data_IF_108128000611
#
_entry.id   IF_108128000611
#
_cell.length_a   1.000
_cell.length_b   1.000
_cell.length_c   1.000
_cell.angle_alpha   90.00
_cell.angle_beta   90.00
_cell.angle_gamma   90.00
#
_symmetry.space_group_name_H-M   'P 1'
#
loop_
_entity.id
_entity.type
_entity.pdbx_description
1 polymer ?
#
# COMPACT_ATOMS: atom_id res chain seq x y z
N UNK A 1 18.17 7.64 32.74
CA UNK A 1 17.02 7.61 31.90
C UNK A 1 18.55 7.09 31.04
N UNK A 2 18.68 5.91 31.02
CA UNK A 2 19.88 5.35 29.53
C UNK A 2 19.57 5.90 28.34
N UNK A 3 19.62 7.33 28.14
CA UNK A 3 19.89 8.00 26.65
C UNK A 3 20.88 7.44 26.07
N UNK A 4 20.80 6.20 25.18
CA UNK A 4 21.60 5.60 24.29
C UNK A 4 21.69 5.78 23.17
N UNK A 5 23.05 6.54 22.06
CA UNK A 5 23.53 7.05 21.37
C UNK A 5 22.35 6.24 19.79
N UNK A 6 21.81 4.78 20.36
CA UNK A 6 20.57 4.49 19.07
C UNK A 6 19.64 5.24 19.38
N UNK A 7 18.64 5.28 20.08
CA UNK A 7 17.40 6.34 20.17
C UNK A 7 17.90 7.68 19.48
N UNK A 8 18.56 8.39 19.98
CA UNK A 8 19.57 9.81 19.06
C UNK A 8 19.89 9.80 17.77
N UNK A 9 20.15 8.19 17.66
CA UNK A 9 20.05 8.54 15.50
C UNK A 9 18.60 8.36 14.83
N UNK A 10 17.63 7.53 15.54
CA UNK A 10 16.81 7.61 15.42
C UNK A 10 16.09 8.93 15.38
N UNK A 11 16.22 9.64 16.61
CA UNK A 11 15.73 10.75 16.66
C UNK A 11 16.15 11.79 15.42
N UNK A 12 17.89 11.57 15.09
CA UNK A 12 17.95 12.43 14.18
C UNK A 12 17.53 11.83 12.71
N UNK A 13 17.00 10.86 12.31
CA UNK A 13 16.26 10.40 11.31
C UNK A 13 15.26 10.68 11.10
N UNK A 14 14.14 10.74 12.08
CA UNK A 14 12.87 11.24 11.97
C UNK A 14 13.15 12.31 11.38
N UNK A 15 13.79 13.31 12.32
CA UNK A 15 14.47 14.58 12.13
C UNK A 15 14.65 15.26 10.37
N UNK A 16 15.47 14.22 10.20
CA UNK A 16 15.91 14.27 8.75
C UNK A 16 14.80 14.37 7.82
N UNK A 17 13.99 13.14 7.99
CA UNK A 17 12.95 12.55 6.81
C UNK A 17 11.33 13.83 6.92
N UNK A 18 11.57 13.81 8.18
CA UNK A 18 10.60 15.46 8.30
C UNK A 18 11.31 16.61 7.50
N UNK A 19 12.44 17.27 7.51
CA UNK A 19 12.96 17.78 6.32
C UNK A 19 12.99 17.94 5.17
N UNK A 20 13.45 16.13 4.53
CA UNK A 20 13.36 15.71 3.34
C UNK A 20 12.22 16.25 2.62
N UNK A 21 10.93 16.08 3.34
CA UNK A 21 9.28 16.11 2.93
C UNK A 21 9.48 17.47 2.25
N UNK A 22 9.86 18.70 2.85
CA UNK A 22 9.76 20.04 2.05
C UNK A 22 10.63 19.94 0.79
N UNK A 23 11.51 18.84 0.38
CA UNK A 23 12.70 19.03 -0.35
C UNK A 23 11.70 18.34 -1.55
N UNK A 24 11.75 18.63 -2.96
CA UNK A 24 11.31 17.92 -4.20
C UNK A 24 12.00 17.07 -4.81
N UNK A 25 11.66 15.96 -5.03
CA UNK A 25 12.39 14.91 -5.57
C UNK A 25 12.93 13.75 -4.31
N UNK A 26 13.50 14.60 -3.03
CA UNK A 26 13.61 13.88 -1.68
C UNK A 26 12.55 13.52 -0.66
N UNK A 27 11.68 14.15 -1.04
CA UNK A 27 10.49 13.83 -0.52
C UNK A 27 10.05 12.42 -0.84
N UNK A 28 9.72 11.84 -1.73
CA UNK A 28 9.56 10.65 -2.19
C UNK A 28 10.27 9.27 -1.56
N UNK A 29 11.89 8.88 -1.63
CA UNK A 29 12.28 8.29 -0.02
C UNK A 29 11.76 8.71 0.93
N UNK A 30 11.82 9.55 1.61
CA UNK A 30 11.25 10.31 2.52
C UNK A 30 9.58 9.86 3.35
N UNK A 31 9.17 10.17 2.32
CA UNK A 31 7.95 9.62 2.52
C UNK A 31 7.66 8.22 2.56
N UNK A 32 8.44 7.31 2.04
CA UNK A 32 8.97 5.58 2.21
C UNK A 32 9.24 5.04 3.12
N UNK A 33 10.72 5.72 3.85
CA UNK A 33 10.95 5.64 5.11
C UNK A 33 10.55 6.42 6.64
N UNK A 34 9.51 7.26 6.07
CA UNK A 34 8.82 8.26 7.29
C UNK A 34 8.64 7.50 8.36
N UNK A 35 7.76 5.63 8.67
CA UNK A 35 7.64 5.38 9.66
C UNK A 35 8.40 4.45 9.74
N UNK A 36 9.65 4.48 9.66
CA UNK A 36 10.58 3.51 10.25
C UNK A 36 10.95 4.33 11.76
N UNK A 37 11.68 5.23 11.44
CA UNK A 37 12.12 5.56 12.99
C UNK A 37 11.33 5.98 13.61
N UNK A 38 9.60 6.36 13.54
CA UNK A 38 8.81 6.12 14.51
C UNK A 38 8.19 5.06 15.12
N UNK A 39 8.12 3.68 14.61
CA UNK A 39 8.11 2.65 14.87
C UNK A 39 9.14 1.88 15.73
N UNK A 40 10.83 2.33 15.25
CA UNK A 40 11.64 1.74 15.95
C UNK A 40 11.62 2.94 17.57
N UNK A 41 11.56 3.87 17.37
CA UNK A 41 11.36 4.82 18.59
C UNK A 41 10.22 4.36 19.46
N UNK A 42 9.37 4.20 19.15
CA UNK A 42 8.25 3.38 19.96
C UNK A 42 8.44 1.72 20.32
N UNK A 43 8.89 1.14 19.67
CA UNK A 43 9.07 -0.25 19.72
C UNK A 43 9.88 -0.27 21.02
N UNK A 44 10.75 0.54 20.99
CA UNK A 44 12.10 0.27 21.66
C UNK A 44 12.41 0.77 23.11
N UNK A 45 11.33 2.47 23.29
CA UNK A 45 11.14 2.90 24.29
C UNK A 45 10.05 2.85 25.08
N UNK A 46 10.22 3.59 26.28
CA UNK A 46 8.83 3.84 27.16
C UNK A 46 8.17 4.31 26.14
N UNK A 47 6.69 4.79 26.65
CA UNK A 47 5.95 5.98 26.53
C UNK A 47 6.35 7.16 26.78
N UNK A 48 7.04 7.97 27.88
CA UNK A 48 7.29 8.78 28.47
C UNK A 48 8.70 9.00 27.16
N UNK A 49 9.87 8.19 27.32
CA UNK A 49 10.72 8.22 26.91
C UNK A 49 11.02 8.56 25.05
N UNK A 50 9.81 8.20 24.71
CA UNK A 50 9.27 8.32 23.37
C UNK A 50 8.75 9.45 22.61
N UNK A 51 8.07 10.31 23.90
CA UNK A 51 7.42 11.18 23.81
C UNK A 51 8.80 12.61 23.93
N UNK A 52 9.32 12.46 24.62
CA UNK A 52 10.99 12.94 25.00
C UNK A 52 12.14 13.09 23.96
N UNK A 53 11.70 11.98 22.94
CA UNK A 53 12.45 12.32 21.57
C UNK A 53 11.66 12.53 20.15
N UNK A 54 10.33 12.30 20.59
CA UNK A 54 9.35 12.82 19.35
C UNK A 54 9.04 14.55 19.52
N UNK A 55 8.80 15.01 20.34
CA UNK A 55 8.76 16.36 21.05
C UNK A 55 9.68 17.50 20.42
N UNK A 56 10.75 17.22 20.63
CA UNK A 56 11.89 18.05 20.13
C UNK A 56 12.13 17.64 18.70
N UNK A 57 12.32 16.78 17.91
CA UNK A 57 11.90 16.85 16.20
C UNK A 57 11.12 16.99 15.74
N UNK A 58 9.68 17.21 16.51
CA UNK A 58 8.54 17.63 15.65
C UNK A 58 8.86 19.44 15.95
N UNK A 59 9.17 19.89 17.25
CA UNK A 59 9.13 21.25 17.34
C UNK A 59 10.15 22.05 16.38
N UNK A 60 11.60 21.37 15.99
CA UNK A 60 12.79 21.78 15.38
C UNK A 60 12.34 21.81 13.88
N UNK A 61 11.29 20.54 13.42
CA UNK A 61 10.74 20.68 11.78
C UNK A 61 10.05 21.33 11.69
N UNK A 62 9.37 21.69 12.73
CA UNK A 62 8.08 22.89 12.24
C UNK A 62 8.67 23.88 12.21
N UNK A 63 9.82 24.82 13.15
CA UNK A 63 10.27 25.60 13.06
C UNK A 63 10.74 25.61 11.33
N UNK A 64 11.88 24.84 11.18
CA UNK A 64 12.58 24.95 9.88
C UNK A 64 11.51 24.97 8.32
N UNK A 65 10.78 23.77 8.42
CA UNK A 65 10.16 23.35 7.46
C UNK A 65 8.78 23.77 7.50
N UNK A 66 8.28 24.36 8.45
CA UNK A 66 6.84 24.82 8.39
C UNK A 66 5.84 23.97 9.23
N UNK A 67 4.65 24.06 9.48
CA UNK A 67 3.33 23.81 9.80
C UNK A 67 3.10 22.15 8.76
N UNK A 68 2.94 22.16 7.25
CA UNK A 68 2.43 21.72 6.41
C UNK A 68 3.28 20.21 7.12
N UNK A 69 4.61 20.21 7.40
CA UNK A 69 5.69 18.72 7.25
C UNK A 69 5.09 17.80 8.49
N UNK A 70 4.47 18.76 9.85
CA UNK A 70 3.95 18.00 10.54
C UNK A 70 2.76 17.49 10.26
N UNK A 71 1.74 18.21 9.43
CA UNK A 71 0.46 17.12 9.22
C UNK A 71 0.80 15.96 8.18
N UNK A 72 1.89 15.57 7.35
CA UNK A 72 2.33 14.85 6.88
C UNK A 72 2.97 13.59 7.54
N UNK A 73 3.74 14.49 8.55
CA UNK A 73 4.67 13.56 9.91
C UNK A 73 3.44 12.70 10.58
N UNK A 74 2.29 13.69 11.01
CA UNK A 74 1.15 12.81 11.70
C UNK A 74 0.29 11.87 10.86
N UNK A 75 0.31 12.02 9.69
CA UNK A 75 0.14 10.85 9.06
C UNK A 75 0.27 9.57 9.07
N UNK A 76 1.55 9.67 9.07
CA UNK A 76 2.75 8.36 9.43
C UNK A 76 2.92 8.01 10.83
N UNK A 77 3.06 8.78 11.85
CA UNK A 77 3.29 8.74 13.21
C UNK A 77 1.87 7.51 13.99
N UNK A 78 0.73 7.96 13.06
CA UNK A 78 -0.39 7.01 13.80
C UNK A 78 0.02 5.45 13.73
N UNK A 79 -0.04 5.05 11.95
CA UNK A 79 0.34 3.72 11.66
C UNK A 79 1.94 3.23 12.10
N UNK A 80 2.45 4.36 12.59
CA UNK A 80 3.67 3.66 12.91
C UNK A 80 3.74 3.29 14.59
N UNK A 81 3.22 3.82 15.44
CA UNK A 81 2.48 3.78 16.70
C UNK A 81 1.83 2.57 16.51
N UNK A 82 1.08 2.20 16.17
CA UNK A 82 -0.19 0.93 15.87
C UNK A 82 0.76 -0.18 15.84
N UNK A 83 1.72 -0.18 14.51
CA UNK A 83 2.78 -1.12 14.20
C UNK A 83 3.25 -1.04 15.64
N UNK A 84 4.29 -0.54 16.19
CA UNK A 84 5.26 -0.31 17.09
C UNK A 84 4.42 -0.93 18.52
N UNK A 85 3.03 -0.80 18.42
CA UNK A 85 2.55 -1.26 19.65
C UNK A 85 2.37 -3.08 19.77
N UNK A 86 1.95 -3.46 18.28
CA UNK A 86 1.94 -4.77 17.72
C UNK A 86 3.06 -5.29 18.05
N UNK A 87 4.07 -4.52 17.59
CA UNK A 87 5.51 -5.64 17.73
C UNK A 87 5.86 -6.07 19.35
N UNK A 88 5.46 -4.26 20.01
CA UNK A 88 5.86 -4.85 21.51
C UNK A 88 4.74 -6.09 22.27
N UNK A 89 3.95 -6.53 21.36
CA UNK A 89 2.63 -7.66 21.85
C UNK A 89 3.10 -8.66 21.45
N UNK A 90 4.03 -9.04 20.33
CA UNK A 90 4.26 -10.35 19.58
C UNK A 90 3.35 -10.55 18.57
N UNK A 91 2.72 -9.64 18.25
CA UNK A 91 1.48 -9.90 17.35
C UNK A 91 2.47 -11.04 15.71
N UNK A 92 1.62 -12.08 15.08
CA UNK A 92 1.97 -12.13 14.10
C UNK A 92 2.17 -11.12 13.25
N UNK A 93 3.30 -11.33 11.94
CA UNK A 93 2.93 -10.50 10.87
C UNK A 93 1.69 -10.25 10.21
N UNK A 94 0.98 -11.22 10.03
CA UNK A 94 -0.27 -11.15 9.48
C UNK A 94 -1.41 -10.05 10.21
N UNK A 95 -1.31 -10.16 11.33
CA UNK A 95 -2.02 -8.82 12.25
C UNK A 95 -1.35 -7.78 11.97
N UNK A 96 -0.02 -7.79 11.57
CA UNK A 96 0.22 -6.43 11.75
C UNK A 96 0.58 -5.81 9.93
N UNK A 97 0.01 -6.44 9.55
CA UNK A 97 0.01 -5.52 7.86
C UNK A 97 -1.46 -5.79 8.09
N UNK A 98 -2.56 -6.55 8.22
CA UNK A 98 -4.04 -6.19 8.34
C UNK A 98 -4.29 -5.00 9.06
N UNK A 99 -3.82 -4.94 10.27
CA UNK A 99 -4.41 -3.62 11.04
C UNK A 99 -3.31 -2.47 10.53
N UNK A 100 -2.30 -2.06 10.23
CA UNK A 100 -1.34 -1.43 9.28
C UNK A 100 -2.21 -0.95 8.21
N UNK A 101 -2.27 -1.87 7.40
CA UNK A 101 -3.62 -1.45 6.01
C UNK A 101 -4.67 -0.49 6.53
N UNK A 102 -5.47 -1.05 7.28
CA UNK A 102 -6.93 -0.66 7.62
C UNK A 102 -6.71 1.08 8.22
N UNK A 103 -5.60 0.75 8.99
CA UNK A 103 -5.16 2.41 9.89
C UNK A 103 -5.05 3.16 9.04
N UNK A 104 -3.88 2.95 7.84
CA UNK A 104 -3.59 3.75 6.67
C UNK A 104 -4.82 4.43 6.15
N UNK A 105 -5.65 3.55 5.56
CA UNK A 105 -7.05 3.01 4.65
C UNK A 105 -8.12 4.31 5.29
N UNK A 106 -8.07 4.09 6.78
CA UNK A 106 -8.65 5.28 7.60
C UNK A 106 -8.13 6.98 7.60
N UNK A 107 -7.19 6.92 8.02
CA UNK A 107 -6.78 7.84 7.33
C UNK A 107 -6.31 8.69 6.22
N UNK A 108 -6.69 8.16 5.33
CA UNK A 108 -6.60 8.47 4.03
C UNK A 108 -8.14 8.77 3.68
N UNK A 109 -8.76 7.96 4.51
CA UNK A 109 -10.47 8.39 4.18
C UNK A 109 -10.58 9.73 5.17
N UNK A 110 -10.33 9.43 6.11
CA UNK A 110 -10.40 10.78 7.33
C UNK A 110 -9.86 12.40 6.67
N UNK A 111 -8.28 12.29 6.06
CA UNK A 111 -7.72 13.18 5.46
C UNK A 111 -8.91 14.25 4.18
N UNK A 112 -9.50 12.89 3.17
CA UNK A 112 -10.35 13.06 2.32
C UNK A 112 -11.06 13.93 2.91
N UNK A 113 -12.06 13.55 3.70
CA UNK A 113 -13.48 14.15 4.70
C UNK A 113 -12.91 15.11 5.19
N UNK A 114 -11.66 15.70 6.29
CA UNK A 114 -11.31 16.61 6.74
C UNK A 114 -10.97 17.59 5.50
N UNK A 115 -10.28 17.46 4.67
CA UNK A 115 -9.83 18.39 3.62
C UNK A 115 -11.15 19.13 2.90
N UNK A 116 -12.32 18.21 3.01
CA UNK A 116 -13.50 19.11 1.96
C UNK A 116 -14.11 19.70 3.11
N UNK A 117 -13.89 19.42 4.61
CA UNK A 117 -14.88 20.23 5.92
C UNK A 117 -14.08 21.08 5.94
N UNK A 118 -12.81 21.40 6.23
CA UNK A 118 -12.04 22.54 6.15
C UNK A 118 -11.95 23.37 5.03
N UNK A 119 -11.79 23.41 3.93
CA UNK A 119 -11.88 24.01 2.38
C UNK A 119 -12.82 24.12 1.98
N UNK A 120 -13.90 24.24 2.45
CA UNK A 120 -14.96 23.49 1.48
C UNK A 120 -15.14 23.41 -0.37
N UNK A 121 -13.84 22.07 -0.04
CA UNK A 121 -13.57 22.10 -1.69
C UNK A 121 -13.44 20.51 -1.81
N UNK A 122 -14.33 19.55 -2.76
CA UNK A 122 -14.40 18.25 -2.70
C UNK A 122 -12.71 18.19 -3.96
N UNK A 123 -12.02 17.28 -3.22
CA UNK A 123 -10.84 17.22 -3.91
C UNK A 123 -11.18 16.01 -4.98
N UNK A 124 -12.20 15.50 -5.09
CA UNK A 124 -12.38 14.62 -6.24
C UNK A 124 -12.84 15.38 -7.29
N UNK A 125 -13.71 16.80 -7.26
CA UNK A 125 -13.92 17.29 -7.95
C UNK A 125 -12.85 18.23 -8.48
N UNK A 126 -12.13 18.68 -7.60
CA UNK A 126 -11.35 19.48 -7.83
C UNK A 126 -10.08 18.66 -9.17
N UNK A 127 -9.91 17.20 -8.79
CA UNK A 127 -9.00 16.29 -9.82
C UNK A 127 -9.80 16.03 -11.05
N UNK A 128 -11.16 15.80 -10.83
CA UNK A 128 -12.24 15.71 -12.12
C UNK A 128 -11.62 17.18 -13.15
N UNK A 129 -11.75 18.52 -12.54
CA UNK A 129 -11.79 19.34 -13.27
C UNK A 129 -10.30 19.52 -13.72
N UNK A 130 -8.90 19.50 -12.95
CA UNK A 130 -8.24 19.48 -13.41
C UNK A 130 -7.73 18.76 -14.22
N UNK A 131 -8.24 17.42 -14.69
CA UNK A 131 -8.14 16.61 -15.80
C UNK A 131 -9.11 17.17 -17.20
N UNK A 132 -9.77 17.43 -16.57
CA UNK A 132 -10.88 18.14 -17.51
C UNK A 132 -10.13 19.56 -18.47
N UNK A 133 -9.76 20.36 -17.76
CA UNK A 133 -9.17 21.64 -18.14
C UNK A 133 -7.97 21.19 -18.80
N UNK A 134 -7.32 20.45 -18.17
CA UNK A 134 -5.82 19.44 -19.27
C UNK A 134 -6.50 18.99 -20.08
N UNK A 135 -6.83 18.66 -20.58
CA UNK A 135 -7.44 18.07 -21.94
C UNK A 135 -8.27 19.18 -23.29
N UNK A 136 -8.61 19.62 -22.42
CA UNK A 136 -9.72 20.61 -22.87
C UNK A 136 -8.66 22.03 -23.82
N UNK A 137 -7.55 22.05 -22.42
CA UNK A 137 -6.13 22.92 -23.29
C UNK A 137 -5.18 21.92 -24.40
N UNK A 138 -5.21 20.92 -24.28
CA UNK A 138 -4.74 20.02 -25.20
C UNK A 138 -5.27 19.85 -26.69
N UNK A 139 -6.76 20.31 -25.80
CA UNK A 139 -7.28 20.20 -27.23
C UNK A 139 -7.74 21.54 -28.43
N UNK A 140 -7.29 22.51 -28.30
CA UNK A 140 -7.11 23.99 -27.83
C UNK A 140 -6.14 24.03 -28.99
N UNK A 141 -5.09 23.14 -28.68
CA UNK A 141 -3.67 23.11 -29.08
C UNK A 141 -3.53 22.10 -30.47
N UNK A 142 -4.05 21.68 -30.66
CA UNK A 142 -4.91 20.91 -31.70
C UNK A 142 -3.53 19.21 -31.61
N UNK A 143 -3.38 18.88 -29.84
CA UNK A 143 -2.48 18.07 -29.51
C UNK A 143 -2.95 16.56 -29.29
N UNK A 144 -4.11 16.78 -29.19
CA UNK A 144 -5.20 15.30 -28.88
C UNK A 144 -4.98 14.21 -29.92
N UNK A 145 -5.07 13.22 -29.51
CA UNK A 145 -4.72 12.20 -31.07
C UNK A 145 -6.15 11.77 -31.18
N UNK A 146 -6.98 11.46 -32.09
CA UNK A 146 -8.27 11.19 -33.13
C UNK A 146 -9.13 9.99 -32.00
N UNK A 147 -10.05 10.39 -31.90
CA UNK A 147 -10.80 9.04 -30.71
C UNK A 147 -10.83 10.05 -29.26
N UNK A 148 -10.05 11.16 -29.17
CA UNK A 148 -10.20 11.83 -28.08
C UNK A 148 -11.29 12.63 -27.57
N UNK A 149 -12.32 12.50 -27.86
CA UNK A 149 -13.69 13.49 -27.79
C UNK A 149 -14.09 13.90 -26.20
N UNK A 150 -14.83 14.71 -26.12
CA UNK A 150 -15.44 14.90 -24.87
C UNK A 150 -15.80 13.66 -23.75
N UNK A 151 -16.68 13.00 -24.75
CA UNK A 151 -17.53 12.19 -24.37
C UNK A 151 -16.15 10.52 -23.91
N UNK A 152 -15.16 10.53 -24.55
CA UNK A 152 -14.20 9.60 -24.14
C UNK A 152 -13.05 10.49 -22.55
N UNK A 153 -13.18 11.61 -22.87
CA UNK A 153 -12.56 12.37 -21.98
C UNK A 153 -13.59 12.13 -20.26
N UNK A 154 -15.07 12.32 -20.68
CA UNK A 154 -15.48 12.52 -19.26
C UNK A 154 -15.62 10.57 -19.07
N UNK A 155 -15.89 9.91 -19.78
CA UNK A 155 -15.87 8.47 -19.19
C UNK A 155 -14.33 7.95 -18.90
N UNK A 156 -13.21 8.27 -18.92
CA UNK A 156 -11.77 8.65 -18.60
C UNK A 156 -11.60 9.05 -17.15
N UNK A 157 -12.03 10.21 -16.81
CA UNK A 157 -12.18 11.29 -15.66
C UNK A 157 -13.18 10.45 -14.60
N UNK A 158 -14.34 9.59 -14.89
CA UNK A 158 -15.37 8.75 -14.73
C UNK A 158 -14.43 7.88 -13.58
N UNK A 159 -13.69 7.29 -14.69
CA UNK A 159 -13.15 5.95 -14.36
C UNK A 159 -12.27 5.75 -13.38
N UNK A 160 -11.49 7.26 -13.72
CA UNK A 160 -10.38 7.68 -12.93
C UNK A 160 -11.00 7.54 -11.12
N UNK A 161 -11.83 8.33 -11.03
CA UNK A 161 -12.46 8.72 -9.94
C UNK A 161 -12.94 7.85 -8.88
N UNK A 162 -13.86 6.69 -9.90
CA UNK A 162 -14.08 5.31 -9.53
C UNK A 162 -13.22 4.39 -9.11
N UNK A 163 -11.93 4.31 -9.58
CA UNK A 163 -10.75 3.31 -9.39
C UNK A 163 -9.91 4.23 -7.57
N UNK A 164 -10.30 5.30 -7.21
CA UNK A 164 -9.86 5.79 -6.08
C UNK A 164 -9.59 5.19 -5.19
N UNK A 165 -11.05 4.09 -4.35
CA UNK A 165 -10.76 3.39 -3.46
C UNK A 165 -9.80 1.78 -3.92
N UNK A 166 -9.82 1.62 -4.69
CA UNK A 166 -8.49 0.55 -5.15
C UNK A 166 -7.71 0.95 -4.96
N UNK A 167 -7.14 2.22 -5.47
CA UNK A 167 -5.80 2.38 -5.62
C UNK A 167 -5.53 2.82 -3.68
N UNK A 168 -5.97 3.44 -3.08
CA UNK A 168 -5.94 3.72 -1.82
C UNK A 168 -5.82 2.11 -1.18
N UNK A 169 -6.46 1.11 -0.95
CA UNK A 169 -6.27 -0.29 -0.79
C UNK A 169 -5.06 -1.03 -1.15
N UNK A 170 -4.67 -0.50 -2.29
CA UNK A 170 -3.30 -0.96 -2.59
C UNK A 170 -2.43 0.06 -2.56
N UNK A 171 -2.18 0.96 -2.24
CA UNK A 171 -1.24 1.73 -1.23
C UNK A 171 -1.22 1.64 -0.10
N UNK A 172 -2.28 1.39 1.03
CA UNK A 172 -2.37 1.33 1.94
C UNK A 172 -1.46 -0.13 2.48
N UNK A 173 -1.98 -1.22 1.56
CA UNK A 173 -1.38 -2.74 1.50
C UNK A 173 -0.07 -2.57 1.44
N UNK A 174 0.51 -2.14 0.00
CA UNK A 174 2.11 -1.86 -0.20
C UNK A 174 3.01 -1.08 0.49
N UNK A 175 2.57 -0.33 1.47
CA UNK A 175 3.33 0.59 1.99
C UNK A 175 3.26 -0.32 3.23
N UNK A 176 2.14 -0.50 4.05
CA UNK A 176 2.36 -1.46 5.22
C UNK A 176 3.32 -2.58 5.21
N UNK A 177 3.00 -3.25 4.06
CA UNK A 177 4.36 -4.62 3.70
C UNK A 177 5.18 -3.84 3.64
N UNK A 178 5.72 -2.63 3.11
CA UNK A 178 7.13 -2.09 2.84
C UNK A 178 7.70 -1.67 4.16
N UNK A 179 6.89 -0.75 5.26
CA UNK A 179 7.30 -0.46 6.16
C UNK A 179 7.58 -1.75 7.43
N UNK A 180 6.66 -2.42 7.27
CA UNK A 180 6.77 -3.58 8.11
C UNK A 180 8.03 -4.39 7.90
N UNK A 181 8.19 -4.47 6.39
CA UNK A 181 9.68 -5.47 5.60
C UNK A 181 10.66 -4.44 6.25
N UNK A 182 10.80 -3.51 6.60
CA UNK A 182 12.13 -2.18 6.77
C UNK A 182 12.43 -2.09 8.34
N UNK A 183 11.20 -2.09 8.88
CA UNK A 183 10.91 -1.70 10.29
C UNK A 183 11.42 -2.78 11.28
N UNK A 184 10.82 -3.91 10.62
CA UNK A 184 11.22 -5.22 11.30
C UNK A 184 12.46 -5.33 11.40
N UNK A 185 13.30 -5.27 10.00
CA UNK A 185 14.78 -5.67 10.14
C UNK A 185 15.21 -5.11 10.96
N UNK A 186 15.23 -3.78 11.54
CA UNK A 186 15.83 -2.64 12.56
C UNK A 186 15.40 -3.10 13.63
N UNK A 187 14.33 -3.47 14.41
CA UNK A 187 13.72 -3.48 15.23
C UNK A 187 14.48 -4.67 15.78
N UNK A 188 14.58 -5.87 15.30
CA UNK A 188 15.03 -7.41 15.35
C UNK A 188 16.78 -7.40 15.74
N UNK A 189 17.62 -5.88 15.60
CA UNK A 189 18.74 -5.61 15.85
C UNK A 189 18.77 -5.32 17.49
N UNK A 190 17.68 -5.29 17.59
CA UNK A 190 17.77 -4.62 19.14
C UNK A 190 17.35 -5.59 19.94
N UNK A 191 16.83 -6.54 19.85
CA UNK A 191 16.98 -7.71 20.76
C UNK A 191 15.26 -8.46 20.83
N UNK A 192 14.88 -7.60 20.07
CA UNK A 192 13.48 -7.95 20.11
C UNK A 192 12.73 -8.86 18.89
N UNK A 193 12.37 -9.97 19.55
CA UNK A 193 11.58 -10.70 17.97
C UNK A 193 10.81 -10.10 17.77
N UNK A 194 10.16 -10.43 16.58
CA UNK A 194 9.37 -9.58 15.77
C UNK A 194 9.25 -10.46 14.28
N UNK A 195 7.97 -11.31 14.41
CA UNK A 195 7.32 -12.47 13.90
C UNK A 195 7.64 -11.77 12.26
N UNK A 196 8.01 -13.13 11.43
CA UNK A 196 8.09 -12.71 10.10
C UNK A 196 7.01 -13.04 9.41
N UNK A 197 6.61 -12.54 8.09
CA UNK A 197 5.20 -13.22 7.18
C UNK A 197 6.20 -14.70 6.71
N UNK A 198 4.90 -15.54 6.36
CA UNK A 198 5.36 -16.67 5.64
C UNK A 198 6.23 -16.78 4.31
N UNK A 199 7.25 -17.58 4.15
CA UNK A 199 8.03 -17.52 2.89
C UNK A 199 6.76 -17.30 1.49
N UNK A 200 7.43 -16.69 0.46
CA UNK A 200 6.26 -16.48 -0.42
C UNK A 200 5.80 -18.03 -0.67
N UNK A 201 6.66 -19.05 -0.95
CA UNK A 201 6.15 -20.42 -1.47
C UNK A 201 5.65 -21.41 -0.20
N UNK A 202 5.03 -20.80 0.49
CA UNK A 202 3.74 -21.55 2.07
C UNK A 202 2.59 -20.65 1.28
N UNK A 203 2.27 -20.15 0.67
CA UNK A 203 1.54 -18.78 0.57
C UNK A 203 0.01 -19.24 0.18
N UNK A 204 -1.01 -19.31 0.96
CA UNK A 204 -2.49 -20.17 0.17
C UNK A 204 -3.26 -19.39 0.71
N UNK A 205 -4.04 -19.27 -0.15
CA UNK A 205 -5.36 -18.57 0.15
C UNK A 205 -6.80 -19.52 0.70
N UNK A 206 -7.23 -19.29 1.10
CA UNK A 206 -8.51 -19.95 1.15
C UNK A 206 -9.59 -20.32 -0.06
N UNK A 207 -9.81 -21.46 -0.33
CA UNK A 207 -10.65 -21.47 -1.69
C UNK A 207 -11.88 -20.56 -1.53
N UNK A 208 -12.70 -20.57 -0.44
CA UNK A 208 -13.78 -19.46 -0.39
C UNK A 208 -13.91 -17.95 -1.67
N UNK A 209 -12.18 -17.61 -1.91
CA UNK A 209 -11.84 -16.73 -2.17
C UNK A 209 -11.98 -16.64 -4.03
N UNK A 210 -11.98 -17.87 -4.37
CA UNK A 210 -12.14 -18.03 -6.01
C UNK A 210 -13.74 -18.38 -6.18
N UNK A 211 -14.73 -18.90 -5.36
CA UNK A 211 -15.82 -18.36 -5.49
C UNK A 211 -16.53 -16.89 -5.33
N UNK A 212 -15.98 -16.21 -4.77
CA UNK A 212 -16.14 -14.24 -4.61
C UNK A 212 -15.50 -14.30 -6.04
N UNK A 213 -14.19 -14.41 -6.45
CA UNK A 213 -14.16 -14.14 -7.58
C UNK A 213 -14.70 -14.12 -8.76
N UNK A 214 -14.89 -15.45 -9.02
CA UNK A 214 -15.64 -16.20 -9.75
C UNK A 214 -17.77 -15.42 -9.85
N UNK A 215 -18.18 -15.40 -9.22
CA UNK A 215 -19.09 -14.46 -8.60
C UNK A 215 -19.23 -13.19 -9.04
N UNK A 216 -18.27 -12.26 -8.38
CA UNK A 216 -17.64 -10.89 -8.85
C UNK A 216 -17.72 -10.65 -10.66
N UNK A 217 -16.51 -11.27 -10.81
CA UNK A 217 -16.12 -11.32 -12.66
C UNK A 217 -17.80 -11.85 -13.47
N UNK A 218 -18.10 -12.57 -13.06
CA UNK A 218 -19.41 -12.97 -13.77
C UNK A 218 -20.73 -11.93 -13.81
N UNK A 219 -21.05 -11.49 -12.68
CA UNK A 219 -21.82 -10.39 -12.79
C UNK A 219 -20.91 -8.98 -13.15
N UNK A 220 -19.73 -8.85 -13.39
CA UNK A 220 -19.09 -7.68 -14.07
C UNK A 220 -18.75 -7.79 -15.30
N UNK A 221 -19.27 -9.04 -16.08
CA UNK A 221 -19.20 -9.18 -17.56
C UNK A 221 -21.13 -8.75 -18.05
N UNK A 222 -22.15 -8.05 -16.69
CA UNK A 222 -23.36 -7.76 -17.14
C UNK A 222 -23.63 -6.30 -16.88
N UNK A 223 -22.24 -5.58 -16.45
CA UNK A 223 -22.26 -4.39 -16.16
C UNK A 223 -21.89 -3.80 -17.71
N UNK A 224 -22.80 -2.39 -18.12
CA UNK A 224 -22.27 -1.76 -19.12
C UNK A 224 -21.09 -0.28 -19.30
N UNK A 225 -20.21 -0.50 -20.11
CA UNK A 225 -20.02 0.93 -19.85
C UNK A 225 -20.52 2.29 -19.57
N UNK A 226 -19.96 2.92 -18.81
CA UNK A 226 -19.78 4.01 -17.91
C UNK A 226 -21.21 4.02 -17.56
N UNK A 227 -21.97 2.99 -16.33
CA UNK A 227 -22.76 2.81 -15.62
C UNK A 227 -22.15 3.19 -14.08
N UNK A 228 -22.74 3.66 -13.73
CA UNK A 228 -22.32 4.84 -12.47
C UNK A 228 -22.81 4.44 -11.24
N UNK A 229 -23.65 3.20 -10.88
CA UNK A 229 -24.05 2.46 -10.05
C UNK A 229 -23.35 1.65 -9.19
N UNK A 230 -23.90 1.65 -7.59
CA UNK A 230 -23.03 1.41 -7.02
C UNK A 230 -22.52 0.24 -6.96
N UNK A 231 -23.63 -1.15 -7.29
CA UNK A 231 -22.47 -2.37 -7.92
C UNK A 231 -21.90 -2.02 -8.93
N UNK A 232 -22.06 -1.25 -10.08
CA UNK A 232 -20.80 -1.33 -11.60
C UNK A 232 -19.48 -0.51 -10.55
N UNK A 233 -19.17 0.83 -9.99
CA UNK A 233 -18.61 0.94 -8.98
C UNK A 233 -17.71 0.01 -8.23
N UNK A 234 -18.33 -0.37 -7.24
CA UNK A 234 -17.87 -1.57 -6.58
C UNK A 234 -17.31 -3.16 -6.80
N UNK A 235 -17.71 -3.41 -8.34
CA UNK A 235 -17.30 -4.20 -8.66
C UNK A 235 -15.79 -3.65 -9.72
N UNK A 236 -15.92 -2.46 -10.17
CA UNK A 236 -14.47 -2.23 -10.65
C UNK A 236 -13.21 -2.22 -9.95
N UNK A 237 -13.47 -1.66 -8.60
CA UNK A 237 -12.56 -1.96 -7.89
C UNK A 237 -12.62 -3.44 -7.15
N UNK A 238 -13.39 -4.34 -6.77
CA UNK A 238 -13.52 -5.12 -6.07
C UNK A 238 -12.71 -6.62 -7.22
N UNK A 239 -12.87 -6.73 -8.75
CA UNK A 239 -12.52 -7.66 -9.49
C UNK A 239 -11.12 -7.32 -9.84
N UNK A 240 -10.69 -6.10 -9.41
CA UNK A 240 -9.33 -5.81 -9.84
C UNK A 240 -8.19 -6.42 -8.46
N UNK A 241 -8.84 -5.76 -7.64
CA UNK A 241 -8.61 -6.10 -5.68
C UNK A 241 -8.19 -7.65 -5.57
N UNK A 242 -9.52 -8.47 -6.14
CA UNK A 242 -8.97 -9.82 -6.22
C UNK A 242 -8.66 -10.70 -7.30
N UNK A 243 -8.44 -10.21 -8.47
CA UNK A 243 -7.28 -10.20 -9.45
C UNK A 243 -5.55 -9.81 -8.74
N UNK A 244 -5.25 -9.19 -8.09
CA UNK A 244 -4.03 -8.97 -7.16
C UNK A 244 -4.17 -9.96 -6.10
N UNK A 245 -4.80 -10.28 -5.87
CA UNK A 245 -4.68 -11.30 -4.75
C UNK A 245 -4.27 -12.63 -4.87
N UNK A 246 -5.17 -13.04 -5.97
CA UNK A 246 -4.54 -13.85 -6.97
C UNK A 246 -3.48 -14.10 -7.57
N UNK A 247 -2.86 -12.93 -8.10
CA UNK A 247 -1.64 -12.05 -8.78
C UNK A 247 -0.63 -12.86 -7.43
N UNK A 248 -0.86 -12.45 -6.37
CA UNK A 248 0.02 -12.81 -5.36
C UNK A 248 0.14 -14.22 -5.15
N UNK A 249 -0.74 -14.97 -5.23
CA UNK A 249 -1.04 -16.21 -4.88
C UNK A 249 -0.13 -17.39 -6.20
N UNK A 250 -0.19 -16.43 -7.53
CA UNK A 250 0.18 -16.89 -8.29
C UNK A 250 1.73 -16.68 -8.50
N UNK A 251 2.53 -15.94 -7.47
CA UNK A 251 3.52 -15.57 -7.21
C UNK A 251 4.56 -16.68 -6.02
N UNK A 252 3.34 -17.35 -4.68
CA UNK A 252 4.06 -17.71 -4.59
C UNK A 252 3.92 -19.35 -5.14
N UNK A 253 3.16 -19.49 -6.24
CA UNK A 253 2.92 -20.91 -6.79
C UNK A 253 4.26 -21.12 -7.48
N UNK A 254 4.89 -19.62 -8.19
CA UNK A 254 6.31 -20.13 -9.31
C UNK A 254 7.36 -20.46 -7.69
N UNK A 255 7.13 -19.51 -6.73
CA UNK A 255 8.08 -19.68 -5.38
C UNK A 255 8.37 -20.99 -5.42
N UNK A 256 7.09 -21.41 -4.93
CA UNK A 256 7.12 -23.10 -5.05
C UNK A 256 7.53 -24.19 -5.64
N UNK A 257 7.38 -23.85 -7.04
CA UNK A 257 7.44 -24.55 -7.89
C UNK A 257 9.70 -24.38 -8.26
N UNK A 258 9.96 -23.47 -8.32
CA UNK A 258 11.38 -22.81 -8.11
C UNK A 258 12.08 -23.51 -7.04
N UNK A 259 11.24 -23.87 -5.79
CA UNK A 259 11.96 -24.63 -4.67
C UNK A 259 12.03 -26.55 -5.02
N UNK A 260 10.91 -26.68 -5.41
CA UNK A 260 10.54 -28.48 -5.95
C UNK A 260 11.30 -28.81 -7.01
N UNK A 261 11.44 -27.97 -8.15
CA UNK A 261 12.59 -28.29 -8.62
C UNK A 261 14.12 -27.55 -8.86
N UNK A 262 13.88 -26.96 -7.98
CA UNK A 262 15.26 -26.30 -7.62
C UNK A 262 15.84 -25.05 -8.65
N UNK A 263 15.01 -23.86 -9.17
CA UNK A 263 15.18 -22.89 -9.85
C UNK A 263 16.28 -22.22 -8.91
N UNK A 264 16.70 -21.19 -10.01
CA UNK A 264 17.74 -20.29 -9.53
C UNK A 264 16.66 -19.32 -9.14
N UNK A 265 16.99 -18.70 -7.87
CA UNK A 265 15.74 -17.89 -6.80
C UNK A 265 15.44 -16.16 -7.67
N UNK A 266 16.10 -16.06 -8.85
CA UNK A 266 15.55 -15.19 -9.53
C UNK A 266 14.75 -15.25 -10.54
N UNK A 267 14.60 -16.41 -10.69
CA UNK A 267 13.26 -17.05 -11.56
C UNK A 267 11.94 -16.60 -11.16
N UNK A 268 11.74 -16.80 -10.29
CA UNK A 268 10.41 -16.74 -9.43
C UNK A 268 10.17 -14.95 -9.15
N UNK A 269 11.77 -14.25 -8.77
CA UNK A 269 11.26 -12.82 -9.19
C UNK A 269 11.00 -12.21 -10.34
N UNK A 270 11.86 -12.45 -11.20
CA UNK A 270 12.08 -12.37 -12.64
C UNK A 270 10.26 -12.47 -12.92
N UNK A 271 9.57 -13.47 -12.74
CA UNK A 271 8.04 -14.31 -13.11
C UNK A 271 6.97 -13.26 -12.07
N UNK A 272 7.70 -12.93 -10.96
CA UNK A 272 6.43 -11.65 -10.69
C UNK A 272 6.17 -10.40 -11.02
N UNK A 273 6.99 -10.03 -11.79
CA UNK A 273 6.87 -8.31 -12.50
C UNK A 273 5.32 -8.95 -13.27
N UNK A 274 5.75 -9.37 -14.15
CA UNK A 274 4.72 -9.96 -15.43
C UNK A 274 3.29 -10.09 -15.01
N UNK A 275 3.20 -10.87 -13.90
CA UNK A 275 2.33 -11.38 -12.71
C UNK A 275 1.10 -10.32 -12.32
N UNK A 276 1.72 -9.07 -12.08
CA UNK A 276 1.44 -8.29 -10.95
C UNK A 276 0.62 -7.18 -12.52
N UNK A 277 1.23 -7.25 -13.72
CA UNK A 277 1.53 -6.00 -14.52
C UNK A 277 -0.03 -6.46 -15.81
N UNK A 278 0.27 -8.12 -16.01
CA UNK A 278 -0.74 -8.62 -16.57
C UNK A 278 -1.71 -9.42 -15.86
N UNK A 279 -3.30 -8.80 -15.32
CA UNK A 279 -3.93 -9.43 -14.87
C UNK A 279 -4.73 -10.62 -15.79
N UNK A 280 -4.33 -11.31 -16.40
CA UNK A 280 -4.64 -12.36 -16.92
C UNK A 280 -3.91 -13.54 -16.27
N UNK A 281 -2.43 -12.82 -15.87
CA UNK A 281 -1.89 -13.96 -15.23
C UNK A 281 -2.21 -14.36 -13.96
N UNK A 282 -2.84 -13.40 -13.37
CA UNK A 282 -3.68 -13.62 -12.07
C UNK A 282 -4.53 -15.36 -12.10
N UNK A 283 -4.82 -15.33 -12.84
CA UNK A 283 -5.19 -16.81 -13.16
C UNK A 283 -4.87 -17.88 -12.88
N UNK A 284 -3.34 -17.76 -13.04
CA UNK A 284 -2.52 -19.12 -12.26
C UNK A 284 -2.64 -19.18 -11.06
N UNK A 285 -3.18 -17.98 -10.19
CA UNK A 285 -3.09 -18.25 -9.00
C UNK A 285 -4.74 -18.50 -8.05
N UNK A 286 -5.92 -18.50 -9.59
CA UNK A 286 -6.87 -18.94 -8.97
C UNK A 286 -6.97 -20.31 -9.46
N UNK A 287 -6.20 -21.09 -10.56
CA UNK A 287 -6.09 -22.63 -10.31
C UNK A 287 -5.60 -22.82 -9.68
N UNK A 288 -4.04 -22.47 -8.71
CA UNK A 288 -3.81 -23.16 -7.78
C UNK A 288 -3.98 -23.16 -6.58
N UNK A 289 -4.87 -21.92 -6.35
CA UNK A 289 -5.92 -22.37 -4.76
C UNK A 289 -7.10 -23.02 -5.50
N UNK A 290 -7.85 -23.16 -6.55
CA UNK A 290 -8.57 -23.94 -6.76
C UNK A 290 -8.83 -25.55 -6.64
N UNK A 291 -7.54 -25.96 -7.38
CA UNK A 291 -6.87 -26.76 -7.59
C UNK A 291 -5.63 -27.45 -6.71
N UNK A 292 -5.86 -29.14 -6.07
CA UNK A 292 -4.54 -29.18 -5.68
C UNK A 292 -3.09 -29.18 -6.59
N UNK A 293 -2.92 -28.04 -7.32
CA UNK A 293 -2.11 -28.59 -8.54
C UNK A 293 -0.85 -28.57 -8.01
N UNK A 294 -0.19 -28.09 -6.91
CA UNK A 294 1.08 -28.34 -6.23
C UNK A 294 1.35 -29.45 -5.43
N UNK A 295 0.56 -30.85 -5.47
CA UNK A 295 0.83 -31.72 -4.85
C UNK A 295 1.26 -32.68 -6.41
N UNK A 296 1.10 -32.35 -7.89
CA UNK A 296 1.57 -32.83 -8.58
C UNK A 296 3.20 -32.49 -8.96
N UNK A 297 3.83 -31.27 -8.32
CA UNK A 297 4.94 -31.32 -8.30
C UNK A 297 5.78 -32.08 -7.55
N UNK A 298 5.56 -32.58 -6.14
CA UNK A 298 6.05 -32.95 -4.94
C UNK A 298 6.39 -34.06 -5.70
N UNK A 299 7.76 -35.09 -5.39
CA UNK A 299 7.97 -36.23 -5.76
C UNK A 299 7.68 -36.76 -4.74
N UNK A 300 6.29 -37.87 -5.27
CA UNK A 300 5.96 -38.68 -4.56
C UNK A 300 7.12 -39.93 -3.83
N UNK A 301 7.17 -39.96 -2.63
CA UNK A 301 8.18 -40.65 -1.32
C UNK A 301 7.55 -41.88 -1.37
#
# INVERSE_FOLDING_TARGET
MKTGLKPLLWSGAAFLLLLLLAVPLLNLPALLLMMVPYVVLYTTLSRGAFLLHLIPVWLLAGLIAGPAVLIIGLFFLVPAIVMGHLYKSGAAAAKVIRTGTIVILALLMLELMLFQMIFDISLLNEMSHTIRTTFDSMQEQNLLAPGWDSEFIDLLIQRVIHMIPLTFIVLAFVYTVFSHYVSRRVVMRTGLDVPAFPMAKDWRLPRVLVIYYLIAYVIDLFIKPGDDSFLAVALMNLVPLLSYVFAIQAIGFFFFIAHERKWNKAVPILIAIPVLLLPPLSLIGVLDTAFPIRKSFTKQQ
#
